data_IF_317087230907
#
_entry.id   IF_317087230907
#
_cell.length_a   1.000
_cell.length_b   1.000
_cell.length_c   1.000
_cell.angle_alpha   90.00
_cell.angle_beta   90.00
_cell.angle_gamma   90.00
#
_symmetry.space_group_name_H-M   'P 1'
#
loop_
_entity.id
_entity.type
_entity.pdbx_description
1 polymer ?
#
# COMPACT_ATOMS: atom_id res chain seq x y z
N UNK A 1 -21.74 21.84 -13.28
CA UNK A 1 -21.40 22.98 -11.72
C UNK A 1 -20.94 22.08 -10.77
N UNK A 2 -21.59 20.56 -10.25
CA UNK A 2 -21.06 19.59 -9.49
C UNK A 2 -19.91 19.58 -9.41
N UNK A 3 -18.99 19.05 -10.45
CA UNK A 3 -17.43 19.29 -10.93
C UNK A 3 -16.79 20.57 -10.37
N UNK A 4 -17.04 21.72 -10.80
CA UNK A 4 -16.36 22.74 -10.43
C UNK A 4 -16.07 22.78 -9.07
N UNK A 5 -17.48 22.49 -8.16
CA UNK A 5 -17.27 22.44 -6.51
C UNK A 5 -16.46 21.36 -6.20
N UNK A 6 -16.36 20.22 -6.93
CA UNK A 6 -15.32 19.20 -6.23
C UNK A 6 -14.07 19.27 -6.54
N UNK A 7 -13.76 19.93 -7.43
CA UNK A 7 -12.32 20.78 -7.96
C UNK A 7 -12.05 21.85 -6.84
N UNK A 8 -13.01 23.01 -6.64
CA UNK A 8 -12.56 23.73 -5.91
C UNK A 8 -12.57 23.18 -4.17
N UNK A 9 -13.07 21.80 -3.74
CA UNK A 9 -12.92 21.88 -2.35
C UNK A 9 -11.56 20.84 -2.33
N UNK A 10 -11.15 20.20 -3.79
CA UNK A 10 -10.16 19.33 -3.24
C UNK A 10 -9.04 20.58 -3.24
N UNK A 11 -8.83 22.01 -4.25
CA UNK A 11 -7.92 23.03 -4.27
C UNK A 11 -7.64 23.23 -2.69
N UNK A 12 -9.27 24.06 -2.45
CA UNK A 12 -8.82 24.26 -0.53
C UNK A 12 -8.43 23.33 0.09
N UNK A 13 -8.51 21.51 -0.22
CA UNK A 13 -8.37 20.90 1.04
C UNK A 13 -6.57 20.78 0.54
N UNK A 14 -5.80 20.98 -0.61
CA UNK A 14 -4.31 20.71 -0.64
C UNK A 14 -3.77 21.97 -0.56
N UNK A 15 -4.48 22.94 -0.55
CA UNK A 15 -3.80 24.39 -0.19
C UNK A 15 -3.64 24.24 1.11
N UNK A 16 -4.21 23.65 1.97
CA UNK A 16 -4.67 24.17 3.64
C UNK A 16 -3.10 23.04 3.87
N UNK A 17 -2.89 21.83 3.28
CA UNK A 17 -1.44 21.29 3.50
C UNK A 17 -0.32 22.31 3.00
N UNK A 18 0.16 22.27 1.85
CA UNK A 18 1.23 22.60 1.09
C UNK A 18 1.47 24.09 0.63
N UNK A 19 0.74 24.94 1.17
CA UNK A 19 0.17 26.46 0.76
C UNK A 19 0.37 26.57 -0.26
N UNK A 20 -0.18 28.03 -0.94
CA UNK A 20 -0.10 28.04 -2.34
C UNK A 20 0.81 27.74 -3.62
N UNK A 21 1.90 28.09 -2.96
CA UNK A 21 3.53 27.69 -3.86
C UNK A 21 3.19 26.32 -3.72
N UNK A 22 2.85 25.01 -2.81
CA UNK A 22 2.84 23.56 -3.02
C UNK A 22 1.89 23.25 -3.78
N UNK A 23 0.77 23.74 -3.63
CA UNK A 23 -0.88 23.99 -4.23
C UNK A 23 -0.12 23.50 -6.09
N UNK A 24 0.94 24.94 -6.42
CA UNK A 24 0.31 24.78 -7.77
C UNK A 24 1.36 24.28 -8.57
N UNK A 25 2.68 24.22 -7.58
CA UNK A 25 3.20 23.34 -7.81
C UNK A 25 3.14 21.50 -8.11
N UNK A 26 2.23 21.18 -6.99
CA UNK A 26 1.75 19.80 -7.56
C UNK A 26 0.54 19.83 -8.83
N UNK A 27 -0.04 20.80 -8.71
CA UNK A 27 -1.03 21.27 -10.13
C UNK A 27 -0.46 21.31 -11.17
N UNK A 28 1.14 21.77 -11.43
CA UNK A 28 2.21 21.61 -12.42
C UNK A 28 2.50 20.19 -12.87
N UNK A 29 3.02 19.74 -11.61
CA UNK A 29 3.36 18.08 -11.63
C UNK A 29 2.57 17.18 -12.15
N UNK A 30 1.38 17.34 -11.92
CA UNK A 30 0.46 16.53 -12.11
C UNK A 30 -0.15 16.59 -14.05
N UNK A 31 -0.19 17.87 -14.30
CA UNK A 31 0.02 18.07 -15.84
C UNK A 31 0.87 17.60 -16.54
N UNK A 32 2.16 17.65 -16.00
CA UNK A 32 3.26 16.88 -16.22
C UNK A 32 3.23 15.20 -16.37
N UNK A 33 2.69 14.51 -15.43
CA UNK A 33 2.64 13.45 -15.27
C UNK A 33 1.67 12.79 -16.43
N UNK A 34 0.71 13.66 -16.81
CA UNK A 34 -0.30 13.05 -17.43
C UNK A 34 0.45 12.64 -19.08
N UNK A 35 1.43 13.47 -19.07
CA UNK A 35 1.82 13.56 -21.01
C UNK A 35 3.19 12.91 -20.84
N UNK A 36 3.87 12.34 -19.70
CA UNK A 36 5.42 12.03 -19.65
C UNK A 36 5.19 10.04 -19.87
N UNK A 37 5.98 9.86 -20.10
CA UNK A 37 6.29 8.40 -20.14
C UNK A 37 7.71 7.91 -19.87
N UNK A 38 8.00 6.67 -19.57
CA UNK A 38 9.17 6.11 -19.28
C UNK A 38 10.16 7.14 -18.28
N UNK A 39 11.44 7.08 -18.52
CA UNK A 39 12.41 7.89 -17.53
C UNK A 39 11.78 9.36 -16.72
N UNK A 40 11.18 10.21 -18.03
CA UNK A 40 10.49 11.32 -17.56
C UNK A 40 9.18 11.23 -16.56
N UNK A 41 8.57 10.48 -16.73
CA UNK A 41 7.58 9.55 -15.58
C UNK A 41 7.85 9.62 -14.63
N UNK A 42 9.23 8.84 -14.23
CA UNK A 42 9.74 8.30 -13.13
C UNK A 42 10.22 9.62 -12.15
N UNK A 43 11.33 10.36 -12.58
CA UNK A 43 11.37 11.91 -12.21
C UNK A 43 10.31 12.76 -11.61
N UNK A 44 9.48 12.79 -12.27
CA UNK A 44 7.76 13.41 -11.76
C UNK A 44 7.56 12.76 -10.70
N UNK A 45 7.16 11.75 -10.64
CA UNK A 45 6.96 10.89 -9.43
C UNK A 45 7.91 11.04 -8.07
N UNK A 46 9.37 11.37 -8.57
CA UNK A 46 9.75 11.57 -7.35
C UNK A 46 10.34 12.59 -6.84
N UNK A 47 9.40 13.60 -7.90
CA UNK A 47 9.69 14.97 -7.18
C UNK A 47 8.30 15.45 -6.43
N UNK A 48 7.26 15.03 -6.88
CA UNK A 48 5.85 14.41 -6.29
C UNK A 48 5.98 13.57 -4.85
N UNK A 49 6.56 12.97 -4.72
CA UNK A 49 7.20 12.06 -3.70
C UNK A 49 7.97 13.51 -2.47
N UNK A 50 9.05 13.76 -3.08
CA UNK A 50 9.69 14.69 -2.02
C UNK A 50 8.90 16.00 -1.52
N UNK A 51 7.88 16.55 -2.67
CA UNK A 51 7.43 17.30 -1.96
C UNK A 51 5.83 16.65 -0.56
N UNK A 52 5.53 16.00 -0.57
CA UNK A 52 4.77 14.94 0.06
C UNK A 52 5.87 14.71 1.44
N UNK A 53 7.18 14.37 1.17
CA UNK A 53 7.93 13.68 2.44
C UNK A 53 8.39 15.03 3.25
N UNK A 54 8.91 16.43 2.22
CA UNK A 54 9.27 17.52 3.04
C UNK A 54 7.75 17.79 3.72
N UNK A 55 6.45 17.90 3.50
CA UNK A 55 5.56 18.26 3.96
C UNK A 55 5.55 17.57 5.47
N UNK A 56 5.35 16.12 5.31
CA UNK A 56 4.93 14.90 6.50
C UNK A 56 6.59 15.28 7.70
N UNK A 57 7.60 15.89 6.93
CA UNK A 57 8.65 15.83 7.92
C UNK A 57 9.00 17.22 8.57
N UNK A 58 8.32 18.28 7.71
CA UNK A 58 7.94 19.41 8.72
C UNK A 58 6.64 19.87 9.62
N UNK A 59 5.66 18.85 9.14
CA UNK A 59 4.86 19.33 9.93
C UNK A 59 4.12 18.09 10.57
N UNK A 60 4.71 17.21 10.60
CA UNK A 60 4.24 15.47 10.96
C UNK A 60 5.28 15.22 11.90
N UNK A 61 6.70 15.78 12.28
CA UNK A 61 7.41 15.43 12.83
C UNK A 61 7.40 14.94 13.89
N UNK A 62 6.69 15.94 14.82
CA UNK A 62 6.21 15.17 16.34
C UNK A 62 5.53 14.01 16.34
N UNK A 63 4.80 13.65 15.72
CA UNK A 63 3.79 12.71 15.26
C UNK A 63 4.36 11.29 14.68
N UNK A 64 5.66 11.66 14.13
CA UNK A 64 6.33 10.37 13.39
C UNK A 64 6.46 9.49 15.11
N UNK A 65 6.19 8.10 14.44
CA UNK A 65 6.74 7.27 15.73
C UNK A 65 7.98 7.62 15.50
N UNK A 66 8.57 7.85 16.57
CA UNK A 66 9.87 7.96 16.84
C UNK A 66 11.07 6.67 16.50
N UNK A 67 10.53 5.83 15.56
CA UNK A 67 11.52 4.87 15.60
C UNK A 67 10.58 3.90 14.94
N UNK A 68 11.34 3.31 13.14
CA UNK A 68 10.83 2.21 12.48
C UNK A 68 10.41 0.85 13.39
N UNK A 69 10.94 1.10 14.81
CA UNK A 69 11.07 -0.80 15.76
C UNK A 69 9.41 -0.69 15.86
N UNK A 70 8.64 -0.24 15.00
CA UNK A 70 6.99 -0.56 15.45
C UNK A 70 6.68 -1.85 14.44
N UNK A 71 7.47 -2.25 13.80
CA UNK A 71 7.68 -3.36 12.92
C UNK A 71 9.03 -4.33 12.77
N UNK A 72 9.32 -5.27 12.73
CA UNK A 72 10.15 -5.76 12.87
C UNK A 72 9.91 -7.31 11.83
N UNK A 73 10.89 -7.83 10.61
CA UNK A 73 10.66 -9.05 9.92
C UNK A 73 11.17 -9.97 10.96
N UNK A 74 10.33 -10.99 11.17
CA UNK A 74 10.28 -12.24 11.65
C UNK A 74 11.54 -13.97 11.00
N UNK A 75 10.91 -14.01 9.84
CA UNK A 75 11.75 -14.72 8.79
C UNK A 75 12.84 -13.99 7.83
N UNK A 76 13.59 -14.51 7.32
CA UNK A 76 14.54 -14.28 6.30
C UNK A 76 14.75 -14.66 4.98
N UNK A 77 13.98 -16.17 4.98
CA UNK A 77 14.23 -17.01 4.12
C UNK A 77 12.66 -16.93 3.00
N UNK A 78 12.27 -15.62 3.05
CA UNK A 78 11.04 -16.03 2.11
C UNK A 78 11.09 -15.19 1.04
N UNK A 79 10.98 -15.84 -0.12
CA UNK A 79 11.03 -15.68 -1.45
C UNK A 79 10.48 -14.29 -1.87
N UNK A 80 11.55 -13.41 -2.86
CA UNK A 80 11.01 -12.39 -2.93
C UNK A 80 9.71 -11.90 -4.07
N UNK A 81 9.05 -13.17 -4.48
CA UNK A 81 8.19 -13.33 -5.20
C UNK A 81 6.79 -13.78 -5.07
N UNK A 82 6.73 -13.67 -3.79
CA UNK A 82 5.35 -14.36 -3.14
C UNK A 82 4.69 -13.54 -3.52
N UNK A 83 3.02 -13.88 -3.60
CA UNK A 83 1.90 -13.60 -3.33
C UNK A 83 1.01 -13.48 -2.28
N UNK A 84 1.21 -12.14 -1.80
CA UNK A 84 0.39 -11.84 -0.50
C UNK A 84 -1.19 -11.27 -0.62
N UNK A 85 -1.61 -11.76 0.02
CA UNK A 85 -3.34 -12.21 0.62
C UNK A 85 -3.39 -11.90 1.44
N UNK A 86 -4.72 -10.51 2.34
CA UNK A 86 -4.79 -10.77 3.53
C UNK A 86 -6.28 -10.88 3.63
N UNK A 87 -6.87 -12.01 4.74
CA UNK A 87 -7.74 -12.13 5.73
C UNK A 87 -7.78 -12.32 6.57
N UNK A 88 -7.96 -11.29 7.61
CA UNK A 88 -7.05 -11.55 9.08
C UNK A 88 -8.27 -12.65 9.86
N UNK A 89 -9.57 -12.69 9.54
CA UNK A 89 -10.59 -13.59 10.18
C UNK A 89 -10.20 -15.27 9.38
N UNK A 90 -9.39 -15.65 8.51
CA UNK A 90 -8.58 -16.78 8.00
C UNK A 90 -9.90 -17.19 7.08
N UNK A 91 -9.30 -17.85 6.21
CA UNK A 91 -9.98 -18.37 5.09
C UNK A 91 -11.65 -19.03 5.35
N UNK A 92 -11.49 -19.80 6.36
CA UNK A 92 -12.87 -20.35 6.73
C UNK A 92 -14.16 -19.28 6.72
N UNK A 93 -13.45 -18.23 6.99
CA UNK A 93 -14.88 -17.08 7.33
C UNK A 93 -14.75 -16.06 6.19
N UNK A 94 -13.91 -16.47 4.94
CA UNK A 94 -14.10 -15.69 3.86
C UNK A 94 -15.57 -15.70 3.28
N UNK A 95 -16.01 -14.44 2.75
CA UNK A 95 -17.50 -14.51 2.28
C UNK A 95 -17.24 -15.59 1.06
N UNK A 96 -18.33 -16.10 0.60
CA UNK A 96 -18.54 -16.86 -0.77
C UNK A 96 -17.73 -16.32 -1.91
N UNK A 97 -17.69 -14.82 -2.51
CA UNK A 97 -17.34 -13.92 -3.24
C UNK A 97 -15.69 -14.03 -2.74
N UNK A 98 -15.43 -13.29 -1.52
CA UNK A 98 -13.50 -13.09 -1.71
C UNK A 98 -13.10 -14.61 -1.51
N UNK A 99 -13.46 -16.12 -1.32
CA UNK A 99 -12.94 -17.20 -1.49
C UNK A 99 -12.97 -17.54 -3.03
N UNK A 100 -13.98 -17.28 -3.36
CA UNK A 100 -14.40 -17.67 -5.25
C UNK A 100 -12.80 -17.03 -5.72
N UNK A 101 -12.81 -15.61 -5.16
CA UNK A 101 -11.39 -14.47 -5.63
C UNK A 101 -9.82 -15.02 -5.31
N UNK A 102 -10.01 -15.33 -3.89
CA UNK A 102 -9.02 -16.23 -3.84
C UNK A 102 -8.38 -18.13 -4.21
N UNK A 103 -9.51 -18.20 -4.82
CA UNK A 103 -9.03 -19.73 -5.00
C UNK A 103 -8.53 -19.35 -6.69
N UNK A 104 -9.11 -18.30 -7.31
CA UNK A 104 -8.82 -17.87 -8.69
C UNK A 104 -8.08 -17.71 -8.88
N UNK A 105 -6.91 -16.55 -7.74
CA UNK A 105 -6.01 -15.78 -7.82
C UNK A 105 -4.88 -17.59 -7.24
N UNK A 106 -4.82 -17.98 -6.68
CA UNK A 106 -4.40 -19.41 -6.29
C UNK A 106 -3.90 -20.26 -8.15
N UNK A 107 -5.09 -20.39 -8.18
CA UNK A 107 -5.02 -20.66 -9.99
C UNK A 107 -4.19 -20.25 -10.77
N UNK A 108 -4.23 -19.29 -11.22
CA UNK A 108 -3.60 -17.89 -11.68
C UNK A 108 -2.05 -17.51 -11.14
N UNK A 109 -1.57 -18.31 -10.60
CA UNK A 109 -0.47 -17.63 -9.75
C UNK A 109 0.57 -17.84 -10.08
N UNK A 110 0.87 -18.56 -11.37
CA UNK A 110 1.68 -18.63 -12.38
C UNK A 110 2.98 -19.50 -12.03
N UNK A 111 2.85 -20.12 -10.41
CA UNK A 111 4.04 -20.93 -10.25
C UNK A 111 4.01 -20.33 -8.65
N UNK A 112 3.77 -18.68 -8.83
CA UNK A 112 4.10 -18.09 -7.44
C UNK A 112 3.50 -18.69 -6.04
N UNK A 113 3.80 -18.69 -5.26
CA UNK A 113 3.24 -18.88 -3.60
C UNK A 113 2.43 -17.83 -3.03
N UNK A 114 1.55 -18.59 -2.95
CA UNK A 114 0.28 -17.55 -2.68
C UNK A 114 0.15 -17.58 -1.22
N UNK A 115 0.46 -16.55 -0.18
CA UNK A 115 0.52 -16.74 1.10
C UNK A 115 -0.86 -15.65 2.12
N UNK A 116 -1.64 -16.06 2.53
CA UNK A 116 -2.50 -15.86 3.20
C UNK A 116 -2.65 -15.66 4.21
N UNK A 117 -2.63 -14.24 4.13
CA UNK A 117 -2.21 -13.75 5.86
C UNK A 117 -3.79 -13.63 6.69
N UNK A 118 -3.17 -13.41 7.70
CA UNK A 118 -4.66 -14.03 8.78
C UNK A 118 -4.31 -13.93 10.34
N UNK A 119 -4.73 -13.29 11.35
CA UNK A 119 -4.36 -13.37 12.87
C UNK A 119 -3.19 -14.53 13.35
N UNK A 120 -3.80 -15.56 13.28
CA UNK A 120 -2.88 -16.50 13.58
C UNK A 120 -1.57 -17.00 12.86
N UNK A 121 -0.92 -16.19 11.63
CA UNK A 121 0.18 -16.45 11.18
C UNK A 121 0.92 -15.38 10.79
N UNK A 122 -0.17 -14.02 11.24
CA UNK A 122 0.46 -12.73 10.90
C UNK A 122 2.01 -12.97 11.90
N UNK A 123 2.36 -13.03 12.76
CA UNK A 123 3.68 -13.18 13.75
C UNK A 123 4.85 -14.12 13.43
N UNK A 124 3.88 -15.13 12.29
CA UNK A 124 5.39 -15.76 11.41
C UNK A 124 5.90 -14.67 10.92
N UNK A 125 5.56 -13.53 10.08
CA UNK A 125 6.08 -12.79 9.21
C UNK A 125 6.59 -11.24 9.67
N UNK A 126 5.45 -10.54 10.66
CA UNK A 126 5.78 -9.31 11.22
C UNK A 126 5.96 -9.82 12.89
N UNK A 127 7.13 -8.67 13.07
CA UNK A 127 6.97 -8.79 14.35
C UNK A 127 6.12 -7.20 14.86
N UNK A 128 4.60 -6.89 15.11
CA UNK A 128 4.03 -5.77 15.34
C UNK A 128 4.19 -5.20 17.02
N UNK A 129 4.56 -4.08 17.45
CA UNK A 129 4.80 -3.70 18.39
C UNK A 129 3.78 -4.18 19.42
N UNK A 130 3.42 -3.97 20.76
CA UNK A 130 2.12 -4.35 21.28
C UNK A 130 1.79 -2.52 21.42
N UNK A 131 2.63 -1.81 20.89
CA UNK A 131 1.54 -0.07 21.03
C UNK A 131 0.42 0.12 19.55
N UNK A 132 1.20 -0.69 18.78
CA UNK A 132 0.11 -0.49 17.52
C UNK A 132 -1.10 -1.29 17.92
N UNK A 133 -0.76 -2.63 17.70
CA UNK A 133 -1.69 -3.66 18.07
C UNK A 133 -2.92 -3.66 19.40
N UNK A 134 -2.61 -2.46 20.39
CA UNK A 134 -3.69 -1.88 21.35
C UNK A 134 -4.52 -1.06 20.65
N UNK A 135 -3.88 -0.29 19.31
CA UNK A 135 -4.89 0.85 18.91
C UNK A 135 -5.76 -0.17 17.87
N UNK A 136 -5.52 -1.32 17.26
CA UNK A 136 -6.69 -2.05 16.55
C UNK A 136 -7.71 -2.35 17.25
N UNK A 137 -8.76 -1.66 16.22
CA UNK A 137 -9.61 -1.41 16.53
C UNK A 137 -10.43 -0.64 17.54
N UNK A 138 -9.66 0.32 18.81
CA UNK A 138 -9.70 1.46 19.62
C UNK A 138 -9.80 2.57 19.07
N UNK A 139 -8.97 2.35 17.83
CA UNK A 139 -8.14 4.06 17.22
C UNK A 139 -7.78 3.76 15.62
N UNK A 140 -7.15 2.42 15.50
CA UNK A 140 -6.62 2.18 14.09
C UNK A 140 -7.75 0.92 13.66
N UNK A 141 -8.47 1.18 12.74
CA UNK A 141 -9.06 0.44 11.75
C UNK A 141 -8.56 -1.00 11.29
N UNK A 142 -9.25 -1.87 11.03
CA UNK A 142 -9.03 -3.05 10.49
C UNK A 142 -8.40 -2.79 9.05
N UNK A 143 -8.65 -1.61 8.37
CA UNK A 143 -8.96 -1.34 6.69
C UNK A 143 -6.99 -0.78 7.17
N UNK A 144 -7.10 0.09 7.65
CA UNK A 144 -5.73 0.95 7.93
C UNK A 144 -4.39 -0.19 8.59
N UNK A 145 -5.28 -0.93 9.65
CA UNK A 145 -4.30 -1.61 9.60
C UNK A 145 -3.57 -3.27 8.78
N UNK A 146 -4.62 -3.37 7.73
CA UNK A 146 -4.26 -4.11 6.42
C UNK A 146 -3.61 -3.59 5.54
N UNK A 147 -3.55 -2.00 5.26
CA UNK A 147 -2.64 -1.26 4.42
C UNK A 147 -1.05 -1.21 5.18
N UNK A 148 -1.29 -1.08 7.06
CA UNK A 148 -0.10 -1.35 7.61
C UNK A 148 0.96 -2.83 7.43
N UNK A 149 -0.06 -3.47 7.39
CA UNK A 149 0.93 -5.11 6.91
C UNK A 149 1.12 -5.19 5.67
N UNK A 150 0.53 -4.31 4.70
CA UNK A 150 0.77 -4.60 3.29
C UNK A 150 1.97 -3.75 3.07
N UNK A 151 2.34 -2.66 3.49
CA UNK A 151 3.69 -1.80 3.36
C UNK A 151 4.67 -2.77 3.60
N UNK A 152 4.72 -3.31 5.34
CA UNK A 152 5.49 -3.46 5.65
C UNK A 152 5.88 -5.18 5.07
N UNK A 153 5.04 -5.76 4.29
CA UNK A 153 5.20 -7.27 3.96
C UNK A 153 5.92 -6.40 2.43
N UNK A 154 5.67 -5.89 1.92
CA UNK A 154 5.86 -5.78 0.52
C UNK A 154 7.74 -4.82 1.08
N UNK A 155 7.85 -4.03 1.83
CA UNK A 155 9.07 -3.11 2.31
C UNK A 155 9.89 -4.06 2.69
N UNK A 156 9.58 -5.64 3.44
CA UNK A 156 10.64 -6.41 3.95
C UNK A 156 11.07 -7.61 3.00
N UNK A 157 9.80 -8.21 2.17
CA UNK A 157 9.90 -9.57 1.53
C UNK A 157 9.90 -9.23 0.41
N UNK A 158 9.43 -7.98 -0.35
CA UNK A 158 8.95 -7.51 -1.81
C UNK A 158 7.97 -8.80 -2.07
N UNK A 159 7.41 -8.88 -3.48
CA UNK A 159 6.05 -10.00 -3.37
C UNK A 159 5.16 -8.92 -4.49
N UNK A 160 4.32 -9.82 -4.23
CA UNK A 160 2.99 -8.91 -4.96
C UNK A 160 1.81 -8.98 -4.00
N UNK A 161 1.50 -7.78 -3.33
CA UNK A 161 -0.11 -8.00 -3.15
C UNK A 161 -1.35 -7.87 -3.86
N UNK A 162 -2.08 -8.67 -3.66
CA UNK A 162 -3.67 -8.55 -4.16
C UNK A 162 -4.47 -8.85 -3.04
N UNK A 163 -5.31 -8.22 -3.42
CA UNK A 163 -6.59 -7.85 -2.60
C UNK A 163 -7.44 -9.04 -2.58
N UNK A 164 -8.11 -9.21 -1.51
CA UNK A 164 -8.89 -10.43 -1.38
C UNK A 164 -9.91 -10.51 -2.51
N UNK A 165 -10.79 -9.24 -2.58
CA UNK A 165 -12.17 -9.61 -3.58
C UNK A 165 -11.36 -9.80 -5.10
N UNK A 166 -10.44 -8.84 -5.29
CA UNK A 166 -9.85 -9.35 -7.22
C UNK A 166 -9.96 -10.44 -7.88
N UNK A 167 -10.74 -10.30 -8.62
CA UNK A 167 -10.82 -11.92 -9.96
C UNK A 167 -9.55 -11.16 -10.83
N UNK A 168 -8.95 -12.39 -11.12
CA UNK A 168 -7.55 -12.32 -11.87
C UNK A 168 -8.10 -13.21 -13.24
N UNK A 169 -8.00 -12.45 -14.27
CA UNK A 169 -8.78 -13.14 -15.35
C UNK A 169 -7.68 -13.93 -16.22
N UNK A 170 -6.31 -13.63 -16.22
CA UNK A 170 -5.67 -14.65 -17.06
C UNK A 170 -4.45 -14.52 -16.00
N UNK A 171 -3.42 -15.77 -16.39
CA UNK A 171 -2.31 -16.02 -15.33
C UNK A 171 -1.65 -14.36 -15.09
N UNK A 172 -0.72 -14.59 -13.95
CA UNK A 172 -0.09 -13.41 -13.76
C UNK A 172 1.22 -13.61 -14.37
N UNK A 173 1.62 -12.33 -15.26
CA UNK A 173 2.58 -12.17 -16.06
C UNK A 173 3.72 -11.94 -15.24
N UNK A 174 5.02 -12.86 -15.19
CA UNK A 174 6.47 -12.76 -14.54
C UNK A 174 7.09 -11.41 -14.72
N UNK A 175 6.80 -10.31 -15.94
CA UNK A 175 7.47 -9.19 -15.41
C UNK A 175 6.69 -8.36 -14.21
N UNK A 176 5.62 -8.80 -13.69
CA UNK A 176 5.06 -7.74 -12.48
C UNK A 176 6.25 -8.49 -11.82
N UNK A 177 6.71 -9.45 -11.51
CA UNK A 177 8.03 -9.60 -10.45
C UNK A 177 9.11 -9.04 -10.74
N UNK A 178 9.76 -8.91 -11.60
CA UNK A 178 10.93 -8.14 -12.42
C UNK A 178 10.76 -6.42 -11.99
N UNK A 179 9.95 -5.81 -11.99
CA UNK A 179 9.86 -4.68 -11.26
C UNK A 179 9.91 -4.20 -9.92
N UNK A 180 10.83 -3.56 -9.75
CA UNK A 180 11.07 -3.00 -8.21
C UNK A 180 9.25 -2.28 -7.88
N UNK A 181 8.05 -2.62 -8.23
CA UNK A 181 7.29 -1.23 -8.13
C UNK A 181 6.64 -2.02 -6.64
N UNK A 182 6.57 -0.98 -5.77
CA UNK A 182 5.68 -0.97 -4.71
C UNK A 182 4.22 -0.06 -5.33
N UNK A 183 3.57 -0.78 -5.63
CA UNK A 183 2.05 -0.44 -6.53
C UNK A 183 1.15 -1.21 -6.95
#
# INVERSE_FOLDING_TARGET
>A
MIERLRYLKRMFHSHSFFGWKGYFHLVDLQCKIQNATGTELWNLYEEQHKIMYDYIDRNLKQHRMMDYTGCRAVKNDIDDQNIWVCWLQGESAMPKVVRICYNNLKKNANGHKVILITWNNLNDYLSVSPTIMNKVGKGLSLIAYSDFIRLNLLSIYGGLWVDATFLITAPLDESIFESRFFL
#
